data_IF_109137800980
#
_entry.id   IF_109137800980
#
_cell.length_a   1.000
_cell.length_b   1.000
_cell.length_c   1.000
_cell.angle_alpha   90.00
_cell.angle_beta   90.00
_cell.angle_gamma   90.00
#
_symmetry.space_group_name_H-M   'P 1'
#
loop_
_entity.id
_entity.type
_entity.pdbx_description
1 polymer ?
#
# COMPACT_ATOMS: atom_id res chain seq x y z
N UNK A 1 -7.86 -10.41 29.07
CA UNK A 1 -8.15 -11.72 28.69
C UNK A 1 -6.85 -11.87 30.16
N UNK A 2 -7.50 -12.68 30.64
CA UNK A 2 -6.24 -13.62 31.58
C UNK A 2 -5.22 -14.03 30.81
N UNK A 3 -4.09 -14.02 31.56
CA UNK A 3 -3.00 -13.78 30.64
C UNK A 3 -2.80 -15.76 30.76
N UNK A 4 -3.56 -16.20 31.76
CA UNK A 4 -3.48 -17.83 31.95
C UNK A 4 -4.41 -18.18 30.70
N UNK A 5 -5.57 -17.85 30.04
CA UNK A 5 -6.33 -18.63 29.40
C UNK A 5 -5.42 -18.33 27.72
N UNK A 6 -4.57 -17.06 27.36
CA UNK A 6 -3.74 -17.04 26.56
C UNK A 6 -2.39 -17.91 26.64
N UNK A 7 -1.66 -17.98 27.65
CA UNK A 7 -0.77 -18.82 27.80
C UNK A 7 -1.54 -20.93 27.44
N UNK A 8 -2.66 -20.89 27.96
CA UNK A 8 -3.41 -22.47 28.04
C UNK A 8 -3.61 -22.16 26.22
N UNK A 9 -4.02 -21.82 25.77
CA UNK A 9 -4.38 -21.09 24.29
C UNK A 9 -3.08 -21.48 23.29
N UNK A 10 -1.97 -20.68 23.86
CA UNK A 10 -0.57 -21.33 23.35
C UNK A 10 -0.03 -22.20 22.98
N UNK A 11 -0.18 -23.00 24.68
CA UNK A 11 0.20 -24.45 24.72
C UNK A 11 -0.66 -25.25 23.50
N UNK A 12 -2.25 -25.33 23.35
CA UNK A 12 -2.74 -26.52 22.92
C UNK A 12 -2.53 -25.90 21.49
N UNK A 13 -2.24 -24.82 20.82
CA UNK A 13 -2.06 -24.40 19.24
C UNK A 13 -0.52 -24.60 18.72
N UNK A 14 0.60 -25.16 19.85
CA UNK A 14 1.71 -25.22 19.55
C UNK A 14 1.77 -25.89 18.22
N UNK A 15 0.78 -27.29 17.92
CA UNK A 15 1.31 -27.97 17.11
C UNK A 15 0.22 -27.97 16.14
N UNK A 16 -0.43 -26.66 16.12
CA UNK A 16 -1.73 -26.50 14.91
C UNK A 16 -0.88 -26.04 13.77
N UNK A 17 -1.29 -26.42 12.48
CA UNK A 17 -0.44 -26.16 11.47
C UNK A 17 -1.42 -24.78 11.15
N UNK A 18 -0.52 -23.56 10.35
CA UNK A 18 -1.16 -22.79 9.78
C UNK A 18 -2.14 -22.67 8.88
N UNK A 19 -3.56 -22.12 8.77
CA UNK A 19 -4.56 -22.23 8.17
C UNK A 19 -3.75 -21.06 6.62
N UNK A 20 -4.82 -21.36 5.50
CA UNK A 20 -4.56 -20.54 4.58
C UNK A 20 -4.26 -18.75 4.73
N UNK A 21 -5.46 -18.38 5.56
CA UNK A 21 -4.83 -16.93 5.42
C UNK A 21 -3.96 -16.64 6.18
N UNK A 22 -3.28 -17.29 7.39
CA UNK A 22 -2.42 -17.12 8.18
C UNK A 22 -1.16 -17.41 7.19
N UNK A 23 -0.69 -18.54 6.58
CA UNK A 23 0.38 -18.75 5.66
C UNK A 23 0.15 -17.76 4.28
N UNK A 24 -1.02 -17.58 3.85
CA UNK A 24 -0.75 -16.22 2.35
C UNK A 24 -0.48 -14.77 2.74
N UNK A 25 -1.28 -14.25 4.14
CA UNK A 25 -0.79 -12.90 4.90
C UNK A 25 0.55 -13.34 4.80
N UNK A 26 1.40 -14.12 6.18
CA UNK A 26 2.67 -13.75 6.75
C UNK A 26 3.67 -13.86 5.69
N UNK A 27 3.62 -15.27 4.40
CA UNK A 27 4.01 -14.74 3.05
C UNK A 27 4.08 -13.30 2.44
N UNK A 28 2.73 -12.78 2.24
CA UNK A 28 3.09 -11.72 1.56
C UNK A 28 3.72 -10.40 2.39
N UNK A 29 3.09 -10.10 4.02
CA UNK A 29 3.92 -9.52 4.87
C UNK A 29 5.87 -9.57 4.88
N UNK A 30 6.05 -11.01 4.73
CA UNK A 30 7.55 -11.22 4.96
C UNK A 30 8.39 -10.35 3.77
N UNK A 31 7.39 -10.77 2.25
CA UNK A 31 8.26 -9.82 1.06
C UNK A 31 7.70 -8.48 0.90
N UNK A 32 6.69 -7.64 1.44
CA UNK A 32 6.64 -6.62 2.24
C UNK A 32 7.54 -5.79 2.67
N UNK A 33 7.91 -6.35 3.79
CA UNK A 33 8.79 -5.77 4.89
C UNK A 33 10.40 -5.54 4.84
N UNK A 34 10.71 -7.30 3.96
CA UNK A 34 12.24 -7.27 3.60
C UNK A 34 12.55 -5.93 2.07
N UNK A 35 11.39 -6.08 1.23
CA UNK A 35 11.37 -4.79 0.41
C UNK A 35 11.68 -3.45 1.38
N UNK A 36 10.53 -3.08 2.41
CA UNK A 36 10.58 -1.97 3.33
C UNK A 36 11.64 -1.49 3.91
N UNK A 37 12.53 -2.25 4.48
CA UNK A 37 13.94 -2.60 4.99
C UNK A 37 14.28 -1.95 3.92
N UNK A 38 14.71 -2.56 2.73
CA UNK A 38 15.64 -2.06 1.65
C UNK A 38 15.27 -0.86 1.33
N UNK A 39 14.29 -0.21 0.79
CA UNK A 39 13.64 1.33 0.52
C UNK A 39 14.29 2.26 1.81
N UNK A 40 13.69 1.95 3.02
CA UNK A 40 13.99 2.91 4.37
C UNK A 40 15.50 2.65 4.70
N UNK A 41 16.41 1.41 4.37
CA UNK A 41 17.44 1.41 4.65
C UNK A 41 18.32 2.42 3.43
N UNK A 42 18.18 2.51 2.21
CA UNK A 42 18.65 3.61 1.13
C UNK A 42 18.35 4.81 2.07
N UNK A 43 16.99 5.08 2.29
CA UNK A 43 16.08 6.75 2.56
C UNK A 43 17.29 7.27 3.95
N UNK A 44 17.77 6.33 5.10
CA UNK A 44 18.26 6.46 5.88
C UNK A 44 20.00 7.05 5.52
N UNK A 45 20.28 6.29 4.29
CA UNK A 45 21.57 6.86 3.62
C UNK A 45 21.40 8.16 2.90
N UNK A 46 20.74 8.83 3.05
CA UNK A 46 20.83 9.92 1.78
C UNK A 46 19.90 11.38 2.46
N UNK A 47 18.87 10.55 3.74
CA UNK A 47 18.27 11.56 4.38
C UNK A 47 18.81 12.71 5.27
N UNK A 48 18.59 14.05 4.84
CA UNK A 48 19.61 14.99 5.52
C UNK A 48 18.27 15.77 6.65
N UNK A 49 17.36 15.90 6.71
CA UNK A 49 16.84 16.21 7.98
C UNK A 49 16.74 15.63 8.97
N UNK A 50 16.76 15.88 10.58
CA UNK A 50 17.53 14.86 11.34
C UNK A 50 15.93 13.92 11.71
N UNK A 51 14.86 15.67 11.71
CA UNK A 51 13.09 14.80 12.56
C UNK A 51 13.21 13.60 11.45
N UNK A 52 13.03 13.93 9.89
CA UNK A 52 12.69 12.87 9.14
C UNK A 52 13.62 11.61 9.48
N UNK A 53 14.61 11.36 9.45
CA UNK A 53 15.75 10.66 9.96
C UNK A 53 15.56 9.61 11.21
N UNK A 54 14.87 10.21 12.31
CA UNK A 54 14.62 9.57 13.28
C UNK A 54 13.09 8.94 13.00
N UNK A 55 12.51 9.17 12.00
CA UNK A 55 11.28 8.81 11.49
C UNK A 55 11.39 7.27 10.97
N UNK A 56 12.21 7.48 10.20
CA UNK A 56 12.82 6.96 9.27
C UNK A 56 13.80 5.19 9.59
N UNK A 57 14.61 5.32 10.64
CA UNK A 57 15.41 4.98 12.09
C UNK A 57 13.84 3.93 12.75
N UNK A 58 12.67 4.73 12.67
CA UNK A 58 11.86 4.13 13.66
C UNK A 58 11.17 2.66 12.88
N UNK A 59 10.75 3.16 11.58
CA UNK A 59 10.11 3.03 10.89
C UNK A 59 10.83 1.81 10.66
N UNK A 60 12.20 1.80 10.11
CA UNK A 60 13.46 0.44 9.73
C UNK A 60 13.63 -0.12 10.95
N UNK A 61 13.68 0.02 12.21
CA UNK A 61 13.22 -1.06 13.24
C UNK A 61 12.57 -1.92 13.04
N UNK A 62 10.88 -1.28 12.99
CA UNK A 62 10.04 -2.54 12.98
C UNK A 62 9.80 -3.20 12.02
N UNK A 63 10.24 -2.52 10.43
CA UNK A 63 10.31 -3.77 9.73
C UNK A 63 11.02 -4.80 9.86
N UNK A 64 12.34 -4.29 10.65
CA UNK A 64 13.16 -5.16 10.64
C UNK A 64 12.65 -6.18 11.57
N UNK A 65 12.56 -6.18 12.63
CA UNK A 65 11.83 -7.04 13.72
C UNK A 65 10.97 -7.38 13.08
N UNK A 66 10.27 -7.32 12.24
CA UNK A 66 9.33 -8.20 11.29
C UNK A 66 9.31 -9.56 10.62
N UNK A 67 10.51 -8.78 10.38
CA UNK A 67 11.31 -9.99 9.44
C UNK A 67 12.30 -10.97 10.05
N UNK A 68 12.34 -10.55 11.21
CA UNK A 68 13.54 -11.97 12.31
C UNK A 68 11.85 -12.38 13.05
N UNK A 69 11.16 -12.03 13.45
CA UNK A 69 9.97 -12.90 14.02
C UNK A 69 9.38 -13.53 13.14
N UNK A 70 9.27 -13.49 11.56
CA UNK A 70 8.98 -13.86 10.63
C UNK A 70 9.60 -15.07 10.22
N UNK A 71 10.84 -14.85 9.73
CA UNK A 71 12.10 -15.96 9.82
C UNK A 71 11.79 -16.52 11.01
N UNK A 72 12.45 -16.88 12.18
CA UNK A 72 12.00 -17.69 13.17
C UNK A 72 11.01 -18.66 13.11
N UNK A 73 9.34 -17.63 12.86
CA UNK A 73 8.29 -18.73 12.52
C UNK A 73 8.41 -19.17 11.65
N UNK A 74 8.55 -19.21 10.30
CA UNK A 74 8.57 -20.05 9.34
C UNK A 74 9.91 -21.14 9.48
N UNK A 75 10.92 -20.88 9.89
CA UNK A 75 11.47 -21.94 10.37
C UNK A 75 11.50 -23.00 11.30
N UNK A 76 10.28 -22.48 12.06
CA UNK A 76 10.17 -23.29 13.30
C UNK A 76 8.74 -24.18 12.81
N UNK A 77 8.11 -23.64 11.96
CA UNK A 77 6.87 -24.63 11.12
C UNK A 77 7.50 -25.26 10.19
N UNK A 78 8.79 -25.19 9.84
CA UNK A 78 9.41 -25.94 8.58
C UNK A 78 9.41 -25.45 7.14
N UNK A 79 8.44 -24.15 7.44
CA UNK A 79 8.06 -23.73 5.53
C UNK A 79 9.09 -22.54 5.22
N UNK A 80 9.60 -22.93 4.11
CA UNK A 80 10.51 -22.44 3.43
C UNK A 80 10.25 -20.84 3.35
N UNK A 81 11.25 -20.68 3.91
CA UNK A 81 11.63 -19.09 4.04
C UNK A 81 11.74 -18.00 2.46
N UNK A 82 10.91 -17.48 2.26
CA UNK A 82 10.85 -16.41 1.12
C UNK A 82 12.34 -15.73 0.34
N UNK A 83 12.37 -15.61 -0.43
CA UNK A 83 14.06 -15.15 -1.08
C UNK A 83 13.89 -13.51 -0.28
N UNK A 84 12.63 -13.03 -0.34
CA UNK A 84 12.48 -11.61 0.14
C UNK A 84 13.17 -10.65 -1.04
N UNK A 85 13.91 -9.18 -0.02
CA UNK A 85 14.98 -8.68 -0.73
C UNK A 85 15.85 -8.34 0.08
N UNK A 86 17.10 -8.29 -0.34
CA UNK A 86 18.07 -7.84 0.68
C UNK A 86 19.54 -6.80 0.11
N UNK A 87 20.29 -6.98 0.42
CA UNK A 87 21.85 -6.05 0.49
C UNK A 87 21.73 -6.15 -1.71
N UNK A 88 21.96 -7.41 -2.22
CA UNK A 88 21.63 -7.25 -3.35
C UNK A 88 20.98 -6.68 -4.13
N UNK A 89 19.10 -6.04 -3.50
CA UNK A 89 18.86 -5.45 -4.14
C UNK A 89 18.51 -3.62 -4.26
N UNK A 90 19.92 -3.17 -3.26
CA UNK A 90 20.05 -1.45 -3.03
C UNK A 90 21.79 -1.45 -3.08
N UNK A 91 21.46 -0.71 -4.25
CA UNK A 91 22.97 0.47 -4.28
C UNK A 91 23.69 1.19 -3.45
N UNK A 92 24.41 1.47 -2.73
CA UNK A 92 24.96 1.89 -1.37
C UNK A 92 25.91 3.39 -2.34
N UNK A 93 25.68 4.70 -1.76
CA UNK A 93 26.47 5.11 -1.92
C UNK A 93 26.09 6.12 -3.12
N UNK A 94 24.77 5.90 -3.36
CA UNK A 94 24.21 6.84 -4.73
C UNK A 94 23.43 8.03 -4.23
N UNK A 95 22.93 8.72 -4.80
CA UNK A 95 22.52 9.97 -4.42
C UNK A 95 21.13 9.94 -4.00
N UNK A 96 20.57 10.96 -3.37
CA UNK A 96 19.02 10.86 -3.53
C UNK A 96 18.41 10.27 -4.54
N UNK A 97 17.30 10.04 -4.74
CA UNK A 97 16.21 9.75 -6.18
C UNK A 97 15.03 10.51 -5.65
N UNK A 98 14.60 10.80 -4.15
CA UNK A 98 13.35 11.59 -3.67
C UNK A 98 14.28 12.41 -2.70
N UNK A 99 13.63 13.40 -2.15
CA UNK A 99 13.99 14.21 -1.45
C UNK A 99 13.54 13.94 0.08
N UNK A 100 13.81 14.12 1.14
CA UNK A 100 13.36 13.85 2.45
C UNK A 100 11.80 14.27 2.89
N UNK A 101 10.73 15.24 1.97
CA UNK A 101 9.30 15.44 2.22
C UNK A 101 9.04 14.29 1.74
N UNK A 102 9.19 13.75 0.56
CA UNK A 102 8.72 12.44 0.08
C UNK A 102 8.91 11.54 0.71
N UNK A 103 10.05 11.35 1.18
CA UNK A 103 10.12 10.11 2.85
C UNK A 103 9.69 10.23 3.70
N UNK A 104 8.97 11.40 4.11
CA UNK A 104 7.93 11.41 5.06
C UNK A 104 6.57 11.00 5.02
N UNK A 105 6.54 11.58 3.58
CA UNK A 105 4.97 10.93 2.64
C UNK A 105 4.79 9.62 2.49
N UNK A 106 5.91 8.87 2.17
CA UNK A 106 6.25 7.79 1.63
C UNK A 106 5.89 6.78 3.06
N UNK A 107 6.45 7.09 4.33
CA UNK A 107 6.65 6.39 4.93
C UNK A 107 4.79 6.60 6.03
N UNK A 108 4.37 7.29 6.05
CA UNK A 108 3.15 7.93 6.24
C UNK A 108 2.03 7.05 5.00
N UNK A 109 2.15 6.50 3.52
CA UNK A 109 1.08 6.46 3.32
C UNK A 109 1.73 4.65 3.53
N UNK A 110 2.90 4.19 3.63
CA UNK A 110 3.00 2.90 4.04
C UNK A 110 2.26 2.54 5.05
N UNK A 111 2.52 3.04 6.56
CA UNK A 111 2.03 2.77 7.64
C UNK A 111 0.36 3.05 7.45
N UNK A 112 -0.35 3.69 6.70
CA UNK A 112 -1.29 3.51 6.55
C UNK A 112 -2.10 2.04 5.31
N UNK A 113 -1.06 2.27 4.68
CA UNK A 113 -1.12 1.00 3.97
C UNK A 113 -1.09 -0.73 4.72
N UNK A 114 0.13 -0.68 5.58
CA UNK A 114 0.63 -1.35 6.82
C UNK A 114 -0.78 -1.70 7.57
N UNK A 115 -1.25 -0.49 8.47
CA UNK A 115 -2.31 -0.86 9.04
C UNK A 115 -3.43 -1.62 8.55
N UNK A 116 -3.92 -0.91 7.13
CA UNK A 116 -5.30 -2.13 6.90
C UNK A 116 -4.66 -3.05 6.76
N UNK A 117 -3.81 -3.81 6.12
CA UNK A 117 -3.20 -4.98 5.78
C UNK A 117 -3.52 -5.67 6.96
N UNK A 118 -2.94 -5.13 7.80
CA UNK A 118 -2.44 -5.99 9.10
C UNK A 118 -3.73 -6.36 9.85
N UNK A 119 -4.58 -5.15 9.75
CA UNK A 119 -6.10 -5.20 10.13
C UNK A 119 -7.21 -5.73 9.80
N UNK A 120 -6.89 -6.27 8.21
CA UNK A 120 -7.58 -7.31 7.33
C UNK A 120 -7.26 -8.56 7.70
N UNK A 121 -5.43 -8.85 7.66
CA UNK A 121 -4.89 -9.91 8.11
C UNK A 121 -5.61 -10.75 9.59
N UNK A 122 -5.44 -9.33 10.74
CA UNK A 122 -5.68 -9.83 12.28
C UNK A 122 -6.56 -10.28 12.45
N UNK A 123 -8.09 -9.65 11.45
CA UNK A 123 -9.75 -10.53 11.35
C UNK A 123 -9.60 -11.81 10.95
N UNK A 124 -9.00 -12.33 10.60
CA UNK A 124 -8.52 -13.75 9.61
C UNK A 124 -7.96 -14.64 10.05
N UNK A 125 -7.50 -14.47 11.46
CA UNK A 125 -6.36 -15.56 12.07
C UNK A 125 -6.93 -16.01 12.91
N UNK A 126 -6.36 -17.19 13.70
CA UNK A 126 -6.58 -17.95 14.75
C UNK A 126 -5.86 -18.67 15.57
N UNK A 127 -4.53 -18.49 15.54
CA UNK A 127 -3.48 -19.08 16.47
C UNK A 127 -3.36 -17.87 17.15
N UNK A 128 -2.75 -17.65 18.47
CA UNK A 128 -2.71 -16.57 19.00
C UNK A 128 -1.78 -16.15 18.98
N UNK A 129 -0.34 -16.90 18.76
CA UNK A 129 1.03 -16.28 18.47
C UNK A 129 1.22 -15.29 17.22
N UNK A 130 0.25 -15.75 16.25
CA UNK A 130 0.19 -14.93 14.84
C UNK A 130 -0.72 -14.03 14.80
N UNK A 131 -1.91 -13.88 16.26
CA UNK A 131 -2.61 -12.65 16.38
C UNK A 131 -2.04 -11.94 17.09
N UNK A 132 -0.93 -12.17 17.95
CA UNK A 132 0.29 -10.98 19.11
C UNK A 132 0.88 -10.56 17.81
N UNK A 133 1.27 -11.20 16.74
CA UNK A 133 2.20 -10.44 15.84
C UNK A 133 1.85 -9.25 15.21
N UNK A 134 0.66 -9.76 14.67
CA UNK A 134 -0.42 -8.64 13.89
C UNK A 134 -0.93 -7.87 14.54
N UNK A 135 -1.10 -7.93 15.53
CA UNK A 135 -1.88 -6.77 16.78
C UNK A 135 -0.76 -6.03 16.88
N UNK A 136 0.61 -6.61 17.31
CA UNK A 136 1.50 -5.10 17.32
C UNK A 136 1.70 -4.54 15.81
N UNK A 137 1.50 -5.24 14.87
CA UNK A 137 2.34 -4.78 13.60
C UNK A 137 0.91 -3.89 13.50
N UNK A 138 0.09 -3.82 13.96
CA UNK A 138 -1.22 -2.67 13.53
C UNK A 138 -0.72 -1.57 14.59
N UNK A 139 -0.62 -1.76 15.90
CA UNK A 139 -0.19 -0.96 16.97
C UNK A 139 1.32 0.44 16.52
N UNK A 140 2.55 -0.71 15.71
CA UNK A 140 3.42 0.31 15.36
C UNK A 140 3.03 1.00 14.43
N UNK A 141 2.46 0.16 13.35
CA UNK A 141 2.21 1.19 11.84
C UNK A 141 1.37 2.34 12.67
N UNK A 142 0.26 2.21 13.34
CA UNK A 142 -0.37 3.64 14.11
C UNK A 142 0.29 4.64 14.77
N UNK A 143 1.73 4.24 15.60
CA UNK A 143 2.78 4.84 15.55
C UNK A 143 3.56 5.91 14.99
N UNK A 144 3.57 4.81 13.86
CA UNK A 144 4.40 5.51 12.52
C UNK A 144 3.06 6.87 11.82
N UNK A 145 1.80 6.35 11.94
CA UNK A 145 0.97 7.12 11.19
C UNK A 145 1.14 8.61 12.32
N UNK A 146 1.09 8.46 13.09
CA UNK A 146 1.02 9.83 13.84
C UNK A 146 2.31 10.44 14.05
N UNK A 147 3.35 9.96 14.40
CA UNK A 147 4.75 10.44 13.99
C UNK A 147 4.86 11.32 12.83
N UNK A 148 4.79 10.23 11.71
CA UNK A 148 4.82 11.14 10.27
C UNK A 148 3.95 12.32 10.04
N UNK A 149 2.61 11.78 10.19
CA UNK A 149 1.87 13.34 10.51
C UNK A 149 2.29 14.43 11.34
N UNK A 150 3.06 14.16 12.43
CA UNK A 150 3.65 15.84 13.02
C UNK A 150 4.56 15.88 12.33
N UNK A 151 5.57 15.10 11.64
CA UNK A 151 6.69 15.57 10.92
C UNK A 151 6.03 16.35 9.57
N UNK A 152 4.89 15.99 8.81
CA UNK A 152 4.30 16.55 7.48
C UNK A 152 4.00 18.22 7.95
N UNK A 153 2.65 18.00 9.31
CA UNK A 153 2.22 18.86 9.61
C UNK A 153 3.63 20.15 10.37
N UNK A 154 4.53 19.90 10.63
CA UNK A 154 5.53 21.35 10.73
C UNK A 154 6.36 20.97 10.15
N UNK A 155 6.74 20.84 8.73
CA UNK A 155 6.94 20.72 7.81
C UNK A 155 5.93 21.98 6.61
N UNK A 156 5.20 22.42 7.02
CA UNK A 156 3.52 23.07 6.66
C UNK A 156 3.78 22.42 5.50
N UNK A 157 3.45 21.12 5.10
CA UNK A 157 2.86 20.20 4.37
C UNK A 157 1.53 19.71 4.97
N UNK A 158 0.67 21.18 4.64
CA UNK A 158 -0.72 20.80 5.08
C UNK A 158 -1.92 20.18 3.69
N UNK A 159 -1.60 18.55 3.75
CA UNK A 159 -2.25 17.97 3.03
C UNK A 159 -3.98 18.12 4.04
N UNK A 160 -4.22 19.06 3.95
CA UNK A 160 -5.52 19.08 4.38
C UNK A 160 -6.80 18.70 3.85
N UNK A 161 -7.44 17.44 3.82
CA UNK A 161 -8.80 17.09 3.95
C UNK A 161 -9.49 18.04 3.46
N UNK A 162 -10.75 17.69 2.55
CA UNK A 162 -11.74 18.70 2.27
C UNK A 162 -12.33 19.25 3.61
N UNK A 163 -13.25 20.25 3.40
CA UNK A 163 -13.98 20.50 5.12
C UNK A 163 -15.31 20.58 4.11
N UNK A 164 -16.35 20.08 4.69
CA UNK A 164 -17.85 20.23 4.67
C UNK A 164 -18.81 20.65 5.67
N UNK A 165 -19.68 21.82 5.15
CA UNK A 165 -20.41 22.16 6.16
C UNK A 165 -21.03 21.42 7.05
N UNK A 166 -21.30 21.13 8.69
CA UNK A 166 -21.99 20.51 9.77
C UNK A 166 -23.44 20.38 9.28
N UNK A 167 -24.20 19.46 9.42
CA UNK A 167 -25.32 19.20 9.28
C UNK A 167 -26.22 19.98 10.18
N UNK A 168 -26.97 20.36 10.44
CA UNK A 168 -27.80 21.40 11.10
C UNK A 168 -28.69 20.52 12.04
N UNK A 169 -29.25 19.77 11.06
CA UNK A 169 -30.52 18.75 11.27
C UNK A 169 -30.28 17.56 10.32
N UNK A 170 -31.13 16.35 11.11
CA UNK A 170 -30.93 15.02 10.55
C UNK A 170 -32.17 15.19 9.34
N UNK A 171 -31.71 14.93 8.24
CA UNK A 171 -32.62 14.87 7.23
C UNK A 171 -32.76 13.82 6.35
N UNK A 172 -34.20 12.82 5.79
CA UNK A 172 -34.53 11.95 5.02
C UNK A 172 -34.26 12.15 3.65
N UNK A 173 -33.30 10.84 2.76
CA UNK A 173 -33.44 11.54 1.43
C UNK A 173 -34.66 10.75 0.89
N UNK A 174 -35.11 11.44 -0.44
CA UNK A 174 -35.79 11.62 -1.51
C UNK A 174 -35.21 10.02 -2.45
N UNK A 175 -36.25 9.12 -2.37
CA UNK A 175 -35.78 8.17 -3.45
C UNK A 175 -35.53 8.31 -4.60
N UNK A 176 -36.33 8.88 -5.42
CA UNK A 176 -36.01 9.22 -6.50
C UNK A 176 -34.85 10.04 -6.71
N UNK A 177 -34.15 10.75 -5.92
CA UNK A 177 -32.63 11.19 -6.20
C UNK A 177 -31.44 11.10 -5.37
N UNK A 178 -31.70 9.67 -4.44
CA UNK A 178 -30.64 9.34 -3.95
C UNK A 178 -30.02 8.34 -4.45
N UNK A 179 -31.00 7.44 -5.38
CA UNK A 179 -30.30 6.05 -5.79
C UNK A 179 -30.69 6.25 -7.32
N UNK A 180 -30.82 7.25 -8.16
CA UNK A 180 -31.32 7.32 -9.46
C UNK A 180 -30.41 6.88 -10.18
N UNK A 181 -30.66 5.97 -11.20
CA UNK A 181 -30.31 5.07 -12.11
C UNK A 181 -30.19 6.12 -13.17
N UNK A 182 -30.31 7.67 -13.32
CA UNK A 182 -30.31 8.36 -13.86
C UNK A 182 -29.05 9.39 -13.82
N UNK A 183 -28.01 9.91 -14.50
CA UNK A 183 -26.74 11.03 -14.29
C UNK A 183 -27.54 12.27 -14.21
N UNK A 184 -29.00 12.61 -14.76
CA UNK A 184 -28.83 13.70 -14.49
C UNK A 184 -29.78 14.60 -13.38
N UNK A 185 -30.05 13.71 -12.39
CA UNK A 185 -30.45 13.69 -11.02
C UNK A 185 -29.51 13.45 -9.59
N UNK A 186 -28.28 13.80 -10.05
CA UNK A 186 -27.07 13.61 -8.64
C UNK A 186 -27.44 14.36 -7.51
N UNK A 187 -27.34 13.77 -6.69
CA UNK A 187 -27.54 14.12 -5.08
C UNK A 187 -25.69 15.17 -5.36
N UNK A 188 -25.37 16.17 -3.95
CA UNK A 188 -24.49 16.33 -4.01
C UNK A 188 -23.06 14.94 -3.07
N UNK A 189 -21.63 14.64 -3.36
CA UNK A 189 -20.92 14.68 -2.88
C UNK A 189 -21.37 14.15 -1.54
N UNK A 190 -21.31 12.88 -0.98
CA UNK A 190 -21.81 12.12 0.50
C UNK A 190 -20.05 12.41 0.97
N UNK A 191 -19.79 12.79 2.61
CA UNK A 191 -18.64 13.01 3.24
C UNK A 191 -17.69 11.82 3.00
N UNK A 192 -18.47 10.34 2.33
CA UNK A 192 -17.85 9.19 2.03
C UNK A 192 -17.59 9.23 0.75
N UNK A 193 -17.94 9.84 -0.14
CA UNK A 193 -17.63 9.76 -1.46
C UNK A 193 -16.47 10.62 -1.47
N UNK A 194 -16.27 11.72 -1.25
CA UNK A 194 -15.63 12.93 -0.85
C UNK A 194 -14.50 12.14 -0.31
N UNK A 195 -14.49 11.44 0.90
CA UNK A 195 -13.09 10.54 1.56
C UNK A 195 -12.54 9.43 0.78
N UNK A 196 -13.70 8.64 -0.25
CA UNK A 196 -12.89 7.78 -1.37
C UNK A 196 -12.49 8.58 -2.10
N UNK A 197 -12.98 9.31 -2.78
CA UNK A 197 -11.86 10.27 -4.48
C UNK A 197 -10.96 10.52 -3.51
N UNK A 198 -10.89 11.11 -2.31
CA UNK A 198 -9.52 11.84 -1.92
C UNK A 198 -8.09 10.53 -1.77
N UNK A 199 -8.75 9.52 -0.87
CA UNK A 199 -7.96 8.68 -0.86
C UNK A 199 -7.49 7.78 -2.21
N UNK A 200 -8.14 7.79 -3.24
CA UNK A 200 -8.00 6.95 -4.28
C UNK A 200 -6.78 8.49 -5.37
N UNK A 201 -6.63 9.61 -5.06
CA UNK A 201 -5.99 10.41 -5.17
C UNK A 201 -4.78 10.83 -4.76
N UNK A 202 -5.06 10.85 -3.82
CA UNK A 202 -3.62 10.43 -2.49
C UNK A 202 -2.59 9.54 -3.19
N UNK A 203 -3.55 8.05 -3.00
CA UNK A 203 -2.67 6.76 -3.20
C UNK A 203 -1.62 6.63 -5.04
N UNK A 204 -2.71 7.52 -5.46
CA UNK A 204 -2.56 7.66 -6.86
C UNK A 204 -1.18 8.76 -7.28
N UNK A 205 -1.68 9.66 -6.75
CA UNK A 205 -0.40 10.61 -6.61
C UNK A 205 1.25 9.81 -5.83
N UNK A 206 1.10 9.42 -4.72
CA UNK A 206 2.19 8.79 -4.91
C UNK A 206 3.00 7.49 -5.68
N UNK A 207 1.71 6.74 -6.32
CA UNK A 207 2.13 5.88 -6.71
C UNK A 207 2.69 6.31 -8.37
N UNK A 208 2.15 7.30 -8.63
CA UNK A 208 2.80 8.26 -9.47
C UNK A 208 4.20 8.89 -9.56
N UNK A 209 3.92 9.18 -8.28
CA UNK A 209 6.01 9.86 -8.09
C UNK A 209 7.09 8.66 -8.11
N UNK A 210 6.48 7.15 -7.74
CA UNK A 210 7.58 6.60 -7.35
C UNK A 210 7.46 5.95 -8.71
N UNK A 211 6.15 5.44 -9.73
CA UNK A 211 6.79 5.07 -11.06
C UNK A 211 7.50 6.12 -11.83
N UNK A 212 7.32 7.59 -11.39
CA UNK A 212 8.26 8.45 -12.14
C UNK A 212 9.76 8.15 -12.08
N UNK A 213 10.13 8.48 -10.56
CA UNK A 213 11.41 7.97 -10.36
C UNK A 213 11.84 6.33 -11.05
N UNK A 214 11.62 5.35 -10.51
CA UNK A 214 11.77 3.97 -11.11
C UNK A 214 11.69 4.30 -12.94
N UNK A 215 10.99 4.94 -13.51
CA UNK A 215 10.93 4.87 -15.10
C UNK A 215 12.12 5.99 -15.22
N UNK A 216 12.65 6.67 -13.90
CA UNK A 216 14.13 7.64 -14.91
C UNK A 216 15.05 6.73 -14.29
N UNK A 217 15.23 5.68 -13.61
CA UNK A 217 16.68 5.09 -12.90
C UNK A 217 16.59 3.03 -13.64
N UNK A 218 15.09 2.96 -14.20
CA UNK A 218 15.28 1.43 -14.35
C UNK A 218 16.28 1.05 -15.56
N UNK A 219 16.86 -0.05 -15.76
CA UNK A 219 17.83 -0.38 -16.40
C UNK A 219 17.44 -0.56 -18.02
N UNK A 220 15.98 -1.03 -18.35
CA UNK A 220 16.31 -1.30 -19.84
C UNK A 220 14.78 -0.32 -20.02
N UNK A 221 14.70 -0.77 -21.52
CA UNK A 221 13.57 0.27 -21.94
C UNK A 221 12.08 -0.11 -21.81
N UNK A 222 12.18 -1.27 -22.03
CA UNK A 222 11.01 -2.17 -21.67
C UNK A 222 10.74 -1.60 -19.99
N UNK A 223 11.24 -1.53 -18.80
CA UNK A 223 11.13 -1.65 -17.70
C UNK A 223 10.54 -0.15 -17.86
N UNK A 224 11.18 1.08 -18.22
CA UNK A 224 11.48 2.61 -18.24
C UNK A 224 9.88 2.59 -18.64
N UNK A 225 9.21 2.37 -20.31
CA UNK A 225 7.67 1.84 -20.89
C UNK A 225 6.75 1.54 -20.02
N UNK A 226 6.79 0.69 -18.88
CA UNK A 226 5.55 -0.07 -18.05
C UNK A 226 5.79 1.16 -16.97
N UNK A 227 6.56 1.73 -16.43
CA UNK A 227 6.46 2.81 -15.32
C UNK A 227 5.78 4.29 -16.04
N UNK A 228 6.69 4.42 -17.02
CA UNK A 228 5.63 5.63 -17.61
C UNK A 228 4.68 5.71 -18.19
N UNK A 229 4.08 4.02 -18.18
CA UNK A 229 2.94 3.74 -18.97
C UNK A 229 1.80 3.73 -17.16
N UNK A 230 2.57 3.59 -16.21
CA UNK A 230 1.65 3.39 -15.12
C UNK A 230 1.42 5.09 -14.66
N UNK A 231 2.66 5.95 -14.82
CA UNK A 231 2.47 7.79 -14.65
C UNK A 231 1.51 8.15 -15.55
N UNK A 232 1.52 7.74 -16.98
CA UNK A 232 0.31 7.81 -18.00
C UNK A 232 -1.10 7.55 -16.96
N UNK A 233 -1.46 6.42 -16.40
CA UNK A 233 -2.87 5.75 -16.36
C UNK A 233 -3.15 6.62 -14.59
N UNK A 234 -1.83 6.73 -14.02
CA UNK A 234 -2.17 7.46 -12.57
C UNK A 234 -2.87 8.81 -12.92
N UNK A 235 -1.71 9.80 -14.08
CA UNK A 235 -2.42 10.84 -14.57
C UNK A 235 -3.64 10.53 -14.57
N UNK A 236 -4.54 10.16 -15.29
CA UNK A 236 -5.21 10.33 -16.12
C UNK A 236 -6.75 10.06 -14.77
N UNK A 237 -6.32 9.72 -13.98
CA UNK A 237 -7.17 9.20 -12.45
C UNK A 237 -7.15 10.39 -11.50
N UNK A 238 -6.42 10.96 -11.31
CA UNK A 238 -5.78 12.33 -10.55
C UNK A 238 -6.50 13.01 -10.93
N UNK A 239 -6.72 13.31 -12.38
CA UNK A 239 -7.17 14.53 -13.48
C UNK A 239 -8.44 14.36 -12.76
N UNK A 240 -9.06 13.14 -13.90
CA UNK A 240 -10.58 13.04 -13.37
C UNK A 240 -11.30 12.73 -11.55
N UNK A 241 -10.34 12.73 -11.02
CA UNK A 241 -11.11 13.04 -9.82
C UNK A 241 -10.83 14.29 -8.81
N UNK A 242 -9.93 14.83 -9.71
CA UNK A 242 -9.75 15.77 -9.09
C UNK A 242 -10.42 16.97 -9.86
N UNK A 243 -11.26 17.09 -10.81
CA UNK A 243 -12.40 17.67 -11.80
C UNK A 243 -13.32 17.34 -10.96
N UNK A 244 -13.98 16.50 -10.33
CA UNK A 244 -14.74 15.18 -9.60
C UNK A 244 -15.07 16.70 -8.19
N UNK A 245 -14.02 16.71 -7.60
CA UNK A 245 -13.79 17.64 -6.23
C UNK A 245 -14.12 19.01 -6.85
N UNK A 246 -13.87 19.34 -7.55
CA UNK A 246 -13.47 20.42 -8.30
C UNK A 246 -15.15 21.18 -8.67
N UNK A 247 -15.46 20.27 -9.38
CA UNK A 247 -16.86 20.62 -9.78
C UNK A 247 -18.08 20.28 -8.25
N UNK A 248 -17.73 19.95 -6.98
CA UNK A 248 -18.49 20.02 -5.90
C UNK A 248 -17.61 20.94 -5.20
N UNK A 249 -16.88 22.06 -5.52
CA UNK A 249 -16.34 23.17 -4.97
C UNK A 249 -15.37 22.97 -3.75
N UNK A 250 -14.86 21.40 -3.82
CA UNK A 250 -13.84 21.09 -3.02
C UNK A 250 -12.41 21.21 -3.43
N UNK A 251 -11.30 21.31 -2.48
CA UNK A 251 -9.84 21.16 -2.95
C UNK A 251 -8.91 19.97 -3.44
N UNK A 252 -8.28 19.91 -4.10
CA UNK A 252 -8.01 19.14 -4.50
C UNK A 252 -6.52 18.29 -4.01
N UNK A 253 -5.88 17.58 -3.38
CA UNK A 253 -4.34 17.24 -2.94
C UNK A 253 -3.39 17.61 -3.86
N UNK A 254 -2.24 18.32 -3.09
CA UNK A 254 -1.36 18.71 -3.73
C UNK A 254 -0.40 17.38 -4.65
N UNK A 255 0.00 17.44 -5.49
CA UNK A 255 1.20 16.27 -6.36
C UNK A 255 2.66 16.34 -5.82
N UNK A 256 3.00 15.43 -6.07
CA UNK A 256 4.41 15.05 -5.26
C UNK A 256 5.62 14.90 -6.38
N UNK A 257 4.99 14.97 -7.86
CA UNK A 257 6.69 14.80 -9.16
C UNK A 257 7.69 15.88 -8.73
N UNK A 258 7.48 17.27 -7.79
CA UNK A 258 8.55 17.69 -7.83
C UNK A 258 9.56 17.32 -6.95
N UNK A 259 9.19 16.33 -5.73
CA UNK A 259 10.01 15.27 -4.98
C UNK A 259 11.01 14.44 -5.85
N UNK A 260 11.13 14.13 -6.69
CA UNK A 260 11.44 13.41 -7.51
C UNK A 260 13.10 14.15 -7.78
N UNK A 261 14.34 13.62 -7.68
CA UNK A 261 15.38 14.54 -8.00
C UNK A 261 15.74 14.16 -9.36
N UNK A 262 17.08 14.98 -9.89
CA UNK A 262 17.40 14.66 -11.08
C UNK A 262 18.23 13.35 -10.89
N UNK A 263 18.62 12.66 -10.11
CA UNK A 263 19.56 11.12 -10.10
C UNK A 263 18.82 9.85 -10.89
N UNK A 264 20.26 9.86 -11.90
CA UNK A 264 19.95 8.86 -12.87
C UNK A 264 20.74 7.89 -12.69
N UNK A 265 21.36 7.59 -11.51
CA UNK A 265 21.62 5.87 -10.94
C UNK A 265 20.54 5.44 -9.83
N UNK A 266 20.20 4.39 -10.07
CA UNK A 266 19.20 3.49 -9.58
C UNK A 266 19.76 3.26 -7.69
N UNK A 267 18.82 3.15 -7.25
CA UNK A 267 19.50 3.03 -5.80
C UNK A 267 18.50 1.38 -5.66
N UNK A 268 17.98 0.88 -6.48
CA UNK A 268 17.02 -0.13 -6.25
C UNK A 268 17.64 -0.95 -7.51
N UNK A 269 17.27 -2.33 -6.83
CA UNK A 269 17.02 -3.13 -8.52
C UNK A 269 15.86 -3.32 -9.14
N UNK A 270 15.70 -3.83 -10.21
CA UNK A 270 14.62 -3.64 -10.99
C UNK A 270 13.77 -4.36 -10.64
N UNK A 271 13.95 -5.50 -9.82
CA UNK A 271 13.26 -6.66 -9.16
C UNK A 271 12.92 -5.69 -8.24
N UNK A 272 13.01 -5.27 -7.66
CA UNK A 272 12.67 -4.32 -6.14
C UNK A 272 11.70 -3.51 -6.65
N UNK A 273 11.78 -2.54 -7.88
CA UNK A 273 11.37 -1.27 -8.23
C UNK A 273 9.83 -1.98 -8.83
N UNK A 274 9.87 -3.51 -9.90
CA UNK A 274 8.97 -3.79 -10.17
C UNK A 274 7.53 -4.87 -9.03
N UNK A 275 8.32 -5.21 -8.31
CA UNK A 275 7.77 -5.74 -6.76
C UNK A 275 6.93 -4.73 -6.32
N UNK A 276 7.41 -3.05 -6.11
CA UNK A 276 6.79 -2.49 -5.28
C UNK A 276 5.79 -1.76 -6.41
N UNK A 277 5.97 -1.59 -7.39
CA UNK A 277 4.69 -1.03 -8.24
C UNK A 277 3.71 -2.21 -8.21
N UNK A 278 3.82 -3.73 -8.29
CA UNK A 278 3.33 -4.61 -7.99
C UNK A 278 2.31 -4.28 -6.85
N UNK A 279 3.12 -3.86 -5.89
CA UNK A 279 2.50 -4.08 -4.34
C UNK A 279 1.14 -2.24 -4.48
N UNK A 280 1.85 -1.83 -5.13
CA UNK A 280 0.78 -0.24 -4.99
C UNK A 280 -0.14 -0.48 -6.18
N UNK A 281 0.10 -1.45 -7.42
CA UNK A 281 -1.17 -1.76 -8.00
C UNK A 281 -2.75 -2.48 -7.43
N UNK A 282 -1.85 -3.37 -6.40
CA UNK A 282 -2.80 -4.05 -5.62
C UNK A 282 -3.52 -3.08 -4.46
N UNK A 283 -2.91 -2.72 -3.87
CA UNK A 283 -3.37 -1.52 -2.84
C UNK A 283 -4.47 -0.54 -3.91
N UNK A 284 -4.00 0.00 -5.01
CA UNK A 284 -5.01 0.76 -5.60
C UNK A 284 -6.58 -0.02 -5.99
N UNK A 285 -6.26 -1.32 -6.81
CA UNK A 285 -7.60 -1.72 -6.67
C UNK A 285 -8.43 -2.39 -5.12
N UNK A 286 -7.46 -2.30 -4.05
CA UNK A 286 -8.05 -2.73 -3.12
C UNK A 286 -8.82 -1.23 -2.61
N UNK A 287 -8.67 -0.45 -2.68
CA UNK A 287 -8.61 1.06 -2.67
C UNK A 287 -10.24 1.24 -3.22
N UNK A 288 -10.32 0.96 -4.63
CA UNK A 288 -11.07 1.00 -5.39
C UNK A 288 -12.15 0.69 -5.04
N UNK A 289 -12.23 -0.69 -4.49
CA UNK A 289 -12.99 -2.17 -3.80
C UNK A 289 -13.74 -1.21 -2.78
N UNK A 290 -12.78 -0.76 -1.69
CA UNK A 290 -13.60 0.05 -0.58
C UNK A 290 -14.02 1.29 -0.58
N UNK A 291 -13.57 2.28 -1.77
CA UNK A 291 -14.49 3.28 -2.36
C UNK A 291 -15.50 2.93 -2.79
N UNK A 292 -15.50 2.09 -4.01
CA UNK A 292 -16.80 1.38 -4.20
C UNK A 292 -17.97 1.15 -3.20
N UNK A 293 -17.69 0.56 -2.15
CA UNK A 293 -18.96 0.07 -1.68
C UNK A 293 -19.09 1.55 -0.54
N UNK A 294 -18.60 2.73 -0.42
CA UNK A 294 -18.71 3.99 0.36
C UNK A 294 -19.75 4.96 -0.84
N UNK A 295 -19.82 4.15 -2.24
CA UNK A 295 -20.75 5.26 -3.36
C UNK A 295 -22.13 5.01 -3.22
N UNK A 296 -22.66 6.32 -2.70
CA UNK A 296 -24.11 5.87 -3.44
C UNK A 296 -24.90 6.70 -4.62
N UNK A 297 -23.86 7.33 -5.10
CA UNK A 297 -24.06 7.75 -6.26
C UNK A 297 -23.64 7.09 -7.69
N UNK A 298 -24.42 7.03 -8.73
CA UNK A 298 -24.32 5.81 -9.46
C UNK A 298 -23.17 5.86 -10.52
N UNK A 299 -22.74 7.35 -10.32
CA UNK A 299 -21.67 7.91 -11.44
C UNK A 299 -20.23 7.20 -10.94
N UNK A 300 -20.31 7.59 -9.57
CA UNK A 300 -18.63 7.40 -9.17
C UNK A 300 -18.85 5.92 -8.34
N UNK A 301 -19.86 4.98 -8.24
CA UNK A 301 -19.67 3.78 -8.14
C UNK A 301 -19.04 3.09 -9.57
N UNK A 302 -19.89 3.79 -10.76
CA UNK A 302 -19.49 2.86 -11.87
C UNK A 302 -18.03 3.40 -12.00
N UNK A 303 -17.59 4.65 -11.88
CA UNK A 303 -16.06 5.09 -12.27
C UNK A 303 -15.36 4.01 -11.49
N UNK A 304 -15.12 3.61 -10.18
CA UNK A 304 -14.58 3.12 -9.69
C UNK A 304 -14.59 1.70 -9.71
N UNK A 305 -15.49 1.34 -10.75
CA UNK A 305 -15.83 0.16 -11.11
C UNK A 305 -14.92 -0.29 -12.17
N UNK A 306 -14.99 0.97 -13.30
CA UNK A 306 -14.18 0.66 -13.95
C UNK A 306 -12.35 0.68 -13.55
N UNK A 307 -12.23 1.32 -13.08
CA UNK A 307 -10.90 1.84 -12.51
C UNK A 307 -9.53 0.64 -11.92
N UNK A 308 -11.01 -0.82 -11.71
CA UNK A 308 -10.36 -1.60 -11.27
C UNK A 308 -10.14 -2.23 -12.40
N UNK A 309 -10.87 -2.53 -13.50
CA UNK A 309 -10.46 -3.40 -14.60
C UNK A 309 -9.05 -2.48 -15.30
N UNK A 310 -9.25 -1.24 -15.49
CA UNK A 310 -7.95 -0.35 -15.73
C UNK A 310 -6.55 -0.63 -15.10
N UNK A 311 -6.55 -0.66 -13.91
CA UNK A 311 -5.64 -0.98 -13.23
C UNK A 311 -5.43 -2.69 -13.19
N UNK A 312 -6.52 -3.26 -12.90
CA UNK A 312 -5.67 -4.55 -13.10
C UNK A 312 -5.24 -4.83 -14.61
N UNK A 313 -5.65 -4.56 -15.39
CA UNK A 313 -4.76 -4.80 -17.08
C UNK A 313 -3.29 -4.51 -16.98
N UNK A 314 -3.44 -2.66 -16.41
CA UNK A 314 -1.71 -2.62 -15.93
C UNK A 314 -0.59 -3.59 -14.87
N UNK A 315 -1.47 -3.97 -13.74
CA UNK A 315 -0.87 -5.09 -13.08
C UNK A 315 -0.72 -6.95 -13.80
N UNK A 316 -1.59 -6.89 -14.52
CA UNK A 316 -1.36 -7.95 -15.52
C UNK A 316 -0.34 -7.65 -16.38
N UNK A 317 0.27 -7.00 -16.99
CA UNK A 317 1.51 -6.78 -17.67
C UNK A 317 2.63 -6.62 -16.71
N UNK A 318 2.74 -6.03 -15.45
CA UNK A 318 3.78 -5.88 -14.68
C UNK A 318 3.90 -7.21 -14.50
N UNK A 319 3.13 -8.11 -14.09
CA UNK A 319 3.49 -9.61 -13.62
C UNK A 319 3.88 -10.28 -14.66
N UNK A 320 3.37 -10.75 -15.86
CA UNK A 320 4.15 -10.84 -16.82
C UNK A 320 5.55 -10.42 -17.04
N UNK A 321 6.39 -9.66 -16.78
CA UNK A 321 7.33 -9.20 -16.42
C UNK A 321 7.62 -9.76 -16.07
N UNK A 322 7.69 -9.41 -14.35
CA UNK A 322 8.31 -10.13 -13.54
C UNK A 322 8.58 -11.82 -13.83
N UNK A 323 7.72 -12.54 -14.27
CA UNK A 323 7.75 -14.24 -14.88
C UNK A 323 8.39 -14.53 -15.87
N UNK A 324 8.55 -13.69 -16.84
CA UNK A 324 9.53 -13.35 -18.17
C UNK A 324 10.76 -13.00 -17.09
N UNK A 325 11.20 -12.37 -16.11
CA UNK A 325 12.50 -12.23 -15.54
C UNK A 325 13.01 -13.05 -14.56
N UNK A 326 11.69 -13.94 -14.20
CA UNK A 326 11.93 -14.80 -13.06
C UNK A 326 12.19 -14.16 -11.76
N UNK A 327 11.11 -12.99 -11.73
CA UNK A 327 11.73 -12.23 -10.20
C UNK A 327 9.94 -12.66 -9.71
N UNK A 328 9.06 -13.38 -9.55
CA UNK A 328 7.80 -13.27 -9.01
C UNK A 328 8.21 -14.82 -8.16
N UNK A 329 8.27 -14.98 -7.06
CA UNK A 329 8.26 -15.81 -6.16
C UNK A 329 6.76 -16.61 -6.41
N UNK A 330 6.59 -17.95 -6.16
CA UNK A 330 5.30 -18.73 -6.27
C UNK A 330 4.62 -18.84 -5.21
N UNK A 331 3.37 -17.77 -4.86
CA UNK A 331 2.44 -18.00 -3.52
C UNK A 331 2.15 -19.15 -2.92
N UNK A 332 2.02 -19.40 -1.55
CA UNK A 332 1.84 -20.96 -1.35
C UNK A 332 0.15 -21.11 -1.51
N UNK A 333 0.23 -22.29 -2.70
CA UNK A 333 -1.01 -22.44 -3.43
C UNK A 333 -1.75 -23.98 -2.64
N UNK A 334 -2.94 -24.07 -2.84
CA UNK A 334 -3.54 -25.17 -2.52
C UNK A 334 -3.41 -26.37 -3.21
N UNK A 335 -3.06 -27.70 -3.21
CA UNK A 335 -2.71 -28.52 -3.60
C UNK A 335 -3.75 -28.93 -5.04
N UNK A 336 -2.79 -29.05 -6.20
CA UNK A 336 -3.40 -29.56 -7.04
C UNK A 336 -3.59 -30.87 -7.19
N UNK A 337 -4.70 -31.42 -6.68
CA UNK A 337 -5.00 -33.06 -7.10
C UNK A 337 -4.53 -33.53 -7.75
N UNK A 338 -5.15 -33.07 -9.35
CA UNK A 338 -5.35 -33.50 -10.80
C UNK A 338 -4.08 -33.85 -10.75
N UNK A 339 -3.36 -32.79 -10.62
CA UNK A 339 -1.84 -32.73 -11.24
C UNK A 339 -0.97 -33.82 -10.01
N UNK A 340 -1.56 -34.21 -9.22
CA UNK A 340 -0.84 -34.97 -8.28
C UNK A 340 -1.07 -36.55 -8.42
N UNK A 341 -2.66 -36.75 -8.40
CA UNK A 341 -2.57 -38.52 -9.60
C UNK A 341 -2.05 -38.35 -11.17
N UNK A 342 -1.34 -37.12 -11.53
CA UNK A 342 -0.62 -37.99 -12.73
C UNK A 342 0.70 -37.71 -12.80
N UNK A 343 1.68 -37.84 -11.37
CA UNK A 343 2.70 -38.24 -11.35
C UNK A 343 2.42 -39.49 -10.86
#
# INVERSE_FOLDING_TARGET
MNENIKSEMQKHQQNQRLNAAELGYLWAQYLGDTLYVCVLGYFLSVVKDPEIKELLKKAHQFSQNHVDELTELFSSEKIPIPVGFGEQDVNKGVPALFDDIFMAIYVNEMAIGGMKKYARALSAVKRQDIYDHLSRCVKESDILLENSNHVILRKSMLMRSPVIPYPVKVNFVDQKTFISPFFSQMHPLTSLEVTAIQEIVNTNVLGKTLMLAFGQVATTQKLRSYFFDGVKLANKQIKHFTELLSEADLPSPRLLDAYVTNSTISPFSDKLMMYHTSTAVTIAIDNCGASLSMAFRSDVAVEFSQLIGRIGKYGKDGIRIMIEQGWMEEPPMATDRKKLAEK
#
